data_IF_843849061212
#
_entry.id   IF_843849061212
#
_cell.length_a   1.000
_cell.length_b   1.000
_cell.length_c   1.000
_cell.angle_alpha   90.00
_cell.angle_beta   90.00
_cell.angle_gamma   90.00
#
_symmetry.space_group_name_H-M   'P 1'
#
loop_
_entity.id
_entity.type
_entity.pdbx_description
1 polymer ?
#
# COMPACT_ATOMS: atom_id res chain seq x y z
N UNK A 1 27.59 -14.17 -4.74
CA UNK A 1 27.99 -14.36 -5.53
C UNK A 1 27.26 -14.19 -7.12
N UNK A 2 26.12 -15.68 -7.40
CA UNK A 2 25.17 -16.21 -8.42
C UNK A 2 24.45 -14.79 -8.53
N UNK A 3 23.50 -14.59 -7.61
CA UNK A 3 22.58 -12.75 -7.86
C UNK A 3 23.21 -11.80 -8.32
N UNK A 4 24.54 -11.54 -7.75
CA UNK A 4 24.83 -10.73 -8.54
C UNK A 4 25.85 -10.63 -9.94
N UNK A 5 25.92 -11.63 -10.21
CA UNK A 5 26.30 -11.83 -11.95
C UNK A 5 24.95 -12.20 -12.82
N UNK A 6 23.88 -12.62 -12.20
CA UNK A 6 22.62 -12.65 -13.01
C UNK A 6 22.35 -10.99 -13.17
N UNK A 7 22.04 -10.63 -11.98
CA UNK A 7 21.57 -9.65 -12.08
C UNK A 7 22.62 -8.25 -13.12
N UNK A 8 23.79 -8.49 -12.82
CA UNK A 8 24.44 -7.73 -13.62
C UNK A 8 24.11 -8.12 -15.37
N UNK A 9 24.21 -9.69 -15.84
CA UNK A 9 23.64 -10.13 -17.23
C UNK A 9 22.60 -8.99 -17.54
N UNK A 10 21.72 -9.17 -16.68
CA UNK A 10 20.02 -8.89 -16.79
C UNK A 10 20.37 -7.61 -16.87
N UNK A 11 20.99 -6.35 -16.38
CA UNK A 11 21.46 -4.92 -16.72
C UNK A 11 22.04 -4.92 -18.15
N UNK A 12 23.00 -5.78 -18.61
CA UNK A 12 23.53 -5.21 -19.21
C UNK A 12 22.77 -5.76 -20.84
N UNK A 13 22.14 -6.69 -21.04
CA UNK A 13 21.26 -6.65 -21.93
C UNK A 13 19.83 -6.63 -22.20
N UNK A 14 19.40 -6.23 -20.97
CA UNK A 14 18.08 -5.37 -20.85
C UNK A 14 18.05 -4.17 -20.27
N UNK A 15 18.53 -3.37 -19.65
CA UNK A 15 19.18 -2.38 -19.22
C UNK A 15 18.88 -1.96 -18.07
N UNK A 16 19.23 -1.05 -17.23
CA UNK A 16 18.97 -1.12 -15.74
C UNK A 16 18.00 -1.01 -15.31
N UNK A 17 16.79 -0.23 -15.41
CA UNK A 17 15.49 -0.64 -15.38
C UNK A 17 14.83 -2.02 -15.07
N UNK A 18 15.49 -3.06 -15.36
CA UNK A 18 14.81 -4.76 -14.54
C UNK A 18 15.88 -5.22 -13.70
N UNK A 19 16.66 -3.93 -13.04
CA UNK A 19 17.43 -4.56 -12.18
C UNK A 19 17.24 -3.64 -10.99
N UNK A 20 16.91 -2.40 -10.94
CA UNK A 20 16.74 -1.37 -10.25
C UNK A 20 15.29 -1.44 -9.84
N UNK A 21 15.22 -1.71 -8.36
CA UNK A 21 13.90 -1.29 -7.39
C UNK A 21 13.52 -0.01 -8.07
N UNK A 22 12.23 0.39 -9.01
CA UNK A 22 12.13 1.34 -9.17
C UNK A 22 10.79 1.51 -8.27
N UNK A 23 10.43 2.83 -7.84
CA UNK A 23 9.33 2.95 -6.75
C UNK A 23 8.19 2.77 -7.63
N UNK A 24 7.47 1.93 -7.95
CA UNK A 24 5.77 2.19 -8.18
C UNK A 24 4.93 2.74 -8.86
N UNK A 25 4.95 3.43 -9.95
CA UNK A 25 4.10 4.66 -10.27
C UNK A 25 2.83 4.04 -10.70
N UNK A 26 2.27 4.25 -9.12
CA UNK A 26 0.66 4.10 -8.68
C UNK A 26 -0.30 5.14 -9.84
N UNK A 27 0.29 6.10 -10.02
CA UNK A 27 -0.73 6.67 -11.09
C UNK A 27 -0.80 6.26 -12.32
N UNK A 28 0.21 5.81 -13.41
CA UNK A 28 0.35 4.81 -14.18
C UNK A 28 -0.41 3.85 -13.98
N UNK A 29 -0.55 2.81 -13.59
CA UNK A 29 -1.39 1.83 -12.79
C UNK A 29 -2.60 2.03 -13.12
N UNK A 30 -3.13 3.17 -12.18
CA UNK A 30 -4.85 3.38 -12.25
C UNK A 30 -4.85 4.25 -13.58
N UNK A 31 -4.20 4.70 -14.75
CA UNK A 31 -4.41 5.37 -15.86
C UNK A 31 -4.89 3.89 -16.73
N UNK A 32 -3.91 3.01 -16.85
CA UNK A 32 -4.03 1.56 -17.52
C UNK A 32 -5.21 1.34 -16.80
N UNK A 33 -5.93 0.96 -15.46
CA UNK A 33 -7.15 0.23 -15.30
C UNK A 33 -7.97 0.55 -15.95
N UNK A 34 -9.19 -0.43 -15.97
CA UNK A 34 -10.49 -0.40 -16.76
C UNK A 34 -11.53 -1.28 -16.11
N UNK A 35 -12.89 -0.85 -16.46
CA UNK A 35 -14.22 -1.54 -15.88
C UNK A 35 -13.63 -3.22 -15.94
N UNK A 36 -12.77 -3.58 -17.02
CA UNK A 36 -12.85 -4.97 -17.59
C UNK A 36 -11.17 -5.31 -16.71
N UNK A 37 -10.76 -4.52 -16.29
CA UNK A 37 -9.10 -4.61 -15.74
C UNK A 37 -9.01 -4.21 -14.75
N UNK A 38 -9.78 -4.96 -13.24
CA UNK A 38 -9.40 -4.00 -11.83
C UNK A 38 -8.16 -4.40 -11.60
N UNK A 39 -7.69 -3.52 -10.52
CA UNK A 39 -6.23 -3.43 -9.81
C UNK A 39 -6.12 -4.21 -8.89
N UNK A 40 -5.14 -5.68 -8.51
CA UNK A 40 -5.11 -6.21 -7.46
C UNK A 40 -3.81 -5.98 -6.87
N UNK A 41 -3.54 -5.73 -5.63
CA UNK A 41 -2.57 -4.98 -4.35
C UNK A 41 -2.43 -6.75 -3.78
N UNK A 42 -1.02 -7.12 -4.13
CA UNK A 42 -0.86 -7.83 -3.08
C UNK A 42 0.14 -7.56 -2.04
N UNK A 43 -0.12 -7.48 -0.73
CA UNK A 43 -0.05 -7.54 0.46
C UNK A 43 1.02 -8.27 1.11
N UNK A 44 2.41 -8.04 1.23
CA UNK A 44 3.42 -8.51 2.33
C UNK A 44 2.84 -9.29 3.49
N UNK A 45 2.88 -10.50 4.12
CA UNK A 45 2.15 -11.21 5.29
C UNK A 45 3.13 -10.60 6.59
N UNK A 46 2.33 -9.97 7.69
CA UNK A 46 2.52 -10.11 8.55
C UNK A 46 3.37 -8.66 8.76
N UNK A 47 2.32 -7.64 8.29
CA UNK A 47 2.53 -6.15 8.10
C UNK A 47 1.30 -5.56 8.66
N UNK A 48 0.60 -5.09 9.68
CA UNK A 48 -0.08 -5.17 10.33
C UNK A 48 -1.36 -4.48 9.22
N UNK A 49 -2.47 -5.23 8.78
CA UNK A 49 -2.96 -4.71 7.30
C UNK A 49 -3.91 -3.60 7.54
N UNK A 50 -3.81 -2.99 8.30
CA UNK A 50 -4.48 -2.05 8.81
C UNK A 50 -3.81 -0.74 8.89
N UNK A 51 -2.63 -0.89 9.11
CA UNK A 51 -1.56 0.32 9.19
C UNK A 51 -0.75 0.92 8.13
N UNK A 52 -1.08 -0.86 6.78
CA UNK A 52 -0.84 -0.71 5.03
C UNK A 52 -2.01 -0.03 4.64
N UNK A 53 -3.04 -0.83 5.05
CA UNK A 53 -4.56 0.24 4.75
C UNK A 53 -4.12 1.57 4.91
N UNK A 54 -3.49 2.35 6.22
CA UNK A 54 -3.57 3.61 6.15
C UNK A 54 -2.14 4.37 5.15
N UNK A 55 -1.10 3.45 5.13
CA UNK A 55 0.41 3.89 4.69
C UNK A 55 0.39 3.43 3.09
N UNK A 56 -0.24 2.56 2.62
CA UNK A 56 -0.71 2.25 1.56
C UNK A 56 -2.19 2.70 0.94
N UNK A 57 -2.85 1.85 1.70
CA UNK A 57 -4.33 2.62 1.46
C UNK A 57 -4.43 4.41 1.71
N UNK A 58 -3.64 5.27 2.41
CA UNK A 58 -4.09 6.43 2.94
C UNK A 58 -3.58 6.91 1.42
N UNK A 59 -1.96 6.46 1.19
CA UNK A 59 -2.04 7.31 -0.23
C UNK A 59 -2.33 6.73 -1.60
N UNK A 60 -2.63 5.25 -1.50
CA UNK A 60 -3.49 5.12 -3.12
C UNK A 60 -5.13 5.52 -3.06
N UNK A 61 -5.91 6.08 -1.83
CA UNK A 61 -7.12 6.97 -1.77
C UNK A 61 -6.24 8.36 -1.72
N UNK A 62 -5.39 8.70 -1.57
CA UNK A 62 -5.02 10.31 -1.57
C UNK A 62 -4.21 10.61 -2.75
N UNK A 63 -3.46 9.58 -3.93
CA UNK A 63 -3.12 9.28 -4.99
C UNK A 63 -4.50 9.53 -5.83
N UNK A 64 -5.25 8.46 -5.81
CA UNK A 64 -6.41 8.29 -6.57
C UNK A 64 -7.37 9.81 -6.71
N UNK A 65 -7.15 10.30 -5.17
CA UNK A 65 -8.17 11.55 -4.95
C UNK A 65 -7.33 12.68 -5.30
N UNK A 66 -6.09 13.15 -5.48
CA UNK A 66 -5.37 13.35 -5.79
C UNK A 66 -5.53 13.87 -7.63
N UNK A 67 -5.38 12.76 -8.35
CA UNK A 67 -5.48 12.49 -9.36
C UNK A 67 -6.83 12.85 -10.14
N UNK A 68 -7.75 12.97 -9.40
CA UNK A 68 -9.28 12.78 -9.94
C UNK A 68 -9.64 13.96 -9.55
N UNK A 69 -8.77 14.60 -8.17
CA UNK A 69 -9.93 16.20 -7.62
C UNK A 69 -9.03 16.72 -8.92
N UNK A 70 -7.93 16.89 -9.34
CA UNK A 70 -7.09 17.92 -10.26
C UNK A 70 -7.88 17.57 -11.88
N UNK A 71 -8.09 16.19 -12.35
CA UNK A 71 -8.66 16.44 -13.86
C UNK A 71 -10.64 16.11 -13.39
N UNK A 72 -11.50 15.20 -12.55
CA UNK A 72 -12.63 15.06 -12.51
C UNK A 72 -13.66 15.60 -11.49
N UNK A 73 -13.10 16.50 -10.78
CA UNK A 73 -13.81 16.45 -9.12
C UNK A 73 -14.35 15.41 -8.34
N UNK A 74 -13.49 14.58 -8.39
CA UNK A 74 -13.96 13.33 -7.63
C UNK A 74 -13.64 13.56 -5.78
N UNK A 75 -14.20 14.04 -5.06
CA UNK A 75 -14.19 14.32 -3.65
C UNK A 75 -14.91 12.99 -3.13
N UNK A 76 -14.46 13.00 -1.63
CA UNK A 76 -15.19 11.31 -0.33
C UNK A 76 -16.64 12.16 -0.03
N UNK A 77 -16.81 13.81 -0.27
CA UNK A 77 -18.36 13.84 -0.10
C UNK A 77 -19.15 13.52 -1.48
N UNK A 78 -18.63 13.13 -2.50
CA UNK A 78 -19.80 13.23 -3.61
C UNK A 78 -20.04 11.50 -3.37
N UNK A 79 -19.69 11.09 -2.84
CA UNK A 79 -20.31 9.41 -2.37
C UNK A 79 -20.18 8.53 -3.92
N UNK A 80 -19.39 8.99 -4.69
CA UNK A 80 -18.71 8.12 -5.78
C UNK A 80 -17.46 7.51 -5.32
N UNK A 81 -17.21 7.02 -4.10
CA UNK A 81 -16.30 6.17 -3.87
C UNK A 81 -16.54 5.14 -2.78
N UNK A 82 -16.61 4.26 -2.76
CA UNK A 82 -16.85 2.66 -1.49
C UNK A 82 -15.54 1.94 -1.13
N UNK A 83 -14.95 2.13 -0.15
CA UNK A 83 -14.19 1.69 0.94
C UNK A 83 -14.83 0.29 1.39
N UNK A 84 -14.42 -0.92 1.47
CA UNK A 84 -15.39 -1.74 2.32
C UNK A 84 -14.12 -3.21 2.32
N UNK A 85 -14.12 -3.38 4.01
CA UNK A 85 -13.00 -4.31 4.35
C UNK A 85 -14.32 -6.01 4.37
N UNK A 86 -13.83 -6.85 3.46
CA UNK A 86 -14.17 -7.85 3.23
C UNK A 86 -14.19 -8.53 4.00
N UNK A 87 -15.12 -9.14 5.48
CA UNK A 87 -14.68 -9.86 6.10
C UNK A 87 -15.83 -10.46 6.36
N UNK A 88 -16.27 -11.42 7.96
CA UNK A 88 -17.24 -12.37 7.61
C UNK A 88 -19.00 -11.08 7.92
N UNK A 89 -19.68 -11.52 6.96
CA UNK A 89 -20.72 -10.71 6.20
C UNK A 89 -20.98 -9.65 5.78
N UNK A 90 -19.67 -9.45 5.23
CA UNK A 90 -19.86 -7.73 4.37
C UNK A 90 -19.69 -8.36 3.22
N UNK A 91 -20.34 -9.58 2.06
CA UNK A 91 -20.53 -10.02 1.13
C UNK A 91 -21.60 -9.44 0.49
N UNK A 92 -22.90 -8.95 0.91
CA UNK A 92 -23.77 -8.07 0.69
C UNK A 92 -23.88 -6.93 0.15
N UNK A 93 -22.61 -5.82 1.57
CA UNK A 93 -22.57 -4.94 0.93
C UNK A 93 -21.35 -5.01 -0.06
N UNK A 94 -20.49 -5.14 -0.38
CA UNK A 94 -19.44 -5.09 -1.43
C UNK A 94 -20.39 -5.24 -2.97
N UNK A 95 -21.37 -6.56 -2.70
CA UNK A 95 -22.20 -6.72 -4.28
C UNK A 95 -23.00 -5.56 -4.49
N UNK A 96 -23.71 -5.20 -3.72
CA UNK A 96 -24.48 -3.75 -3.53
C UNK A 96 -23.84 -2.61 -4.31
N UNK A 97 -22.54 -2.27 -3.33
CA UNK A 97 -21.22 -1.53 -4.08
C UNK A 97 -21.03 -1.36 -5.46
N UNK A 98 -21.23 -2.78 -5.51
CA UNK A 98 -20.34 -3.06 -7.11
C UNK A 98 -21.58 -2.64 -8.35
N UNK A 99 -22.83 -3.06 -7.96
CA UNK A 99 -23.87 -2.96 -8.67
C UNK A 99 -23.94 -1.53 -8.61
N UNK A 100 -24.11 -0.41 -7.76
CA UNK A 100 -24.28 0.81 -7.86
C UNK A 100 -23.41 1.60 -8.74
N UNK A 101 -21.50 1.24 -8.39
CA UNK A 101 -20.41 1.46 -9.29
C UNK A 101 -20.57 1.02 -10.70
N UNK A 102 -20.67 0.21 -10.40
CA UNK A 102 -21.12 -0.71 -12.62
C UNK A 102 -22.20 0.34 -13.22
N UNK A 103 -23.14 0.79 -12.25
CA UNK A 103 -24.16 1.83 -13.05
C UNK A 103 -23.84 3.31 -13.22
N UNK A 104 -23.40 3.62 -12.19
CA UNK A 104 -23.02 5.20 -11.97
C UNK A 104 -21.44 5.97 -12.34
N UNK A 105 -20.37 4.83 -12.81
CA UNK A 105 -19.02 4.67 -12.96
C UNK A 105 -18.67 4.79 -11.45
N UNK A 106 -18.95 4.11 -10.47
CA UNK A 106 -17.89 4.62 -9.42
C UNK A 106 -17.06 3.95 -8.93
N UNK A 107 -16.31 4.25 -7.60
CA UNK A 107 -15.13 3.66 -7.65
C UNK A 107 -15.42 2.42 -6.56
N UNK A 108 -14.50 1.34 -6.59
CA UNK A 108 -14.51 0.11 -4.91
C UNK A 108 -13.27 -0.11 -4.89
N UNK A 109 -12.71 -0.07 -3.62
CA UNK A 109 -11.89 -0.75 -3.24
C UNK A 109 -12.41 -1.27 -2.12
N UNK A 110 -11.80 -2.87 -2.28
CA UNK A 110 -12.07 -4.18 -1.49
C UNK A 110 -10.96 -4.72 -0.86
N UNK A 111 -11.26 -4.43 0.40
CA UNK A 111 -9.76 -4.87 1.59
C UNK A 111 -10.07 -6.58 1.66
N UNK A 112 -9.86 -7.23 1.13
CA UNK A 112 -9.89 -8.78 1.84
C UNK A 112 -8.59 -9.27 2.98
N UNK A 113 -9.38 -8.63 3.90
CA UNK A 113 -8.87 -9.26 5.39
C UNK A 113 -9.00 -11.20 5.54
N UNK A 114 -8.03 -11.29 6.45
CA UNK A 114 -8.19 -13.09 6.52
C UNK A 114 -9.04 -13.79 5.92
N UNK A 115 -8.47 -13.75 4.52
CA UNK A 115 -9.08 -14.60 3.10
C UNK A 115 -9.68 -15.69 3.64
N UNK A 116 -9.12 -16.64 4.74
CA UNK A 116 -9.93 -17.70 4.87
C UNK A 116 -11.55 -17.77 5.16
N UNK A 117 -12.03 -16.66 5.83
CA UNK A 117 -13.29 -16.10 6.12
C UNK A 117 -14.20 -15.54 5.30
N UNK A 118 -13.39 -15.65 3.83
CA UNK A 118 -14.50 -14.96 2.67
C UNK A 118 -14.26 -15.94 0.95
N UNK A 119 -14.04 -17.06 1.52
CA UNK A 119 -13.86 -18.02 0.94
C UNK A 119 -14.73 -18.43 -0.51
N UNK A 120 -15.86 -18.23 0.25
CA UNK A 120 -17.13 -18.14 -0.83
C UNK A 120 -17.79 -16.76 -1.54
N UNK A 121 -17.36 -16.27 -0.87
CA UNK A 121 -17.50 -14.53 -1.34
C UNK A 121 -16.65 -13.89 -2.55
N UNK A 122 -15.86 -15.09 -2.50
CA UNK A 122 -14.61 -14.29 -3.66
C UNK A 122 -14.84 -14.82 -4.91
N UNK A 123 -15.22 -16.17 -4.52
CA UNK A 123 -16.17 -16.68 -6.39
C UNK A 123 -17.09 -15.71 -6.33
N UNK A 124 -18.01 -15.44 -5.40
CA UNK A 124 -19.55 -14.77 -6.06
C UNK A 124 -18.63 -13.19 -6.96
N UNK A 125 -17.54 -12.75 -6.22
CA UNK A 125 -17.00 -11.55 -6.50
C UNK A 125 -16.36 -11.82 -8.11
N UNK A 126 -15.86 -12.71 -8.43
CA UNK A 126 -15.10 -13.12 -9.56
C UNK A 126 -16.38 -12.86 -10.81
N UNK A 127 -17.46 -13.87 -9.77
CA UNK A 127 -18.11 -13.78 -11.38
C UNK A 127 -19.06 -12.30 -11.59
N UNK A 128 -19.22 -11.33 -10.59
CA UNK A 128 -19.68 -10.13 -10.70
C UNK A 128 -18.84 -9.12 -11.41
N UNK A 129 -17.55 -9.16 -10.88
CA UNK A 129 -16.20 -8.64 -11.93
C UNK A 129 -16.49 -8.66 -13.09
N UNK A 130 -16.74 -10.12 -13.73
CA UNK A 130 -16.61 -10.95 -15.23
C UNK A 130 -18.24 -10.78 -15.69
N UNK A 131 -18.91 -10.21 -14.74
CA UNK A 131 -20.09 -9.83 -15.44
C UNK A 131 -20.47 -8.01 -15.83
N UNK A 132 -19.59 -7.12 -14.79
CA UNK A 132 -19.60 -6.00 -14.97
C UNK A 132 -18.44 -5.50 -15.86
N UNK A 133 -17.38 -5.86 -15.96
CA UNK A 133 -16.66 -5.91 -17.42
C UNK A 133 -16.99 -5.73 -18.36
N UNK A 134 -17.90 -5.85 -18.84
CA UNK A 134 -18.63 -5.58 -20.26
C UNK A 134 -19.92 -4.87 -20.00
N UNK A 135 -20.65 -4.98 -19.10
CA UNK A 135 -22.30 -3.94 -19.04
C UNK A 135 -21.63 -2.84 -18.20
N UNK A 136 -20.61 -2.53 -17.88
CA UNK A 136 -20.55 -1.51 -16.99
C UNK A 136 -20.11 0.22 -17.33
N UNK A 137 -20.26 1.16 -16.62
CA UNK A 137 -20.12 2.52 -17.14
C UNK A 137 -18.33 2.82 -16.90
N UNK A 138 -17.55 3.18 -18.10
CA UNK A 138 -16.41 3.75 -18.28
C UNK A 138 -15.80 3.88 -17.28
N UNK A 139 -16.11 4.81 -16.24
CA UNK A 139 -15.78 5.57 -15.24
C UNK A 139 -15.06 4.50 -14.01
N UNK A 140 -16.21 3.04 -13.72
CA UNK A 140 -15.97 1.91 -13.36
C UNK A 140 -14.66 1.73 -12.86
N UNK A 141 -14.43 1.56 -11.94
CA UNK A 141 -13.18 1.20 -11.33
C UNK A 141 -12.95 0.05 -10.41
N UNK A 142 -12.31 -0.71 -9.99
CA UNK A 142 -12.15 -1.86 -8.46
C UNK A 142 -10.72 -1.95 -8.65
N UNK A 143 -10.40 -1.80 -6.87
CA UNK A 143 -8.98 -2.46 -6.78
C UNK A 143 -9.63 -3.36 -5.31
N UNK A 144 -8.51 -3.84 -5.38
CA UNK A 144 -8.84 -5.00 -4.64
C UNK A 144 -7.33 -5.20 -3.75
N UNK A 145 -7.65 -5.53 -2.51
CA UNK A 145 -6.65 -5.36 -1.59
C UNK A 145 -6.29 -7.12 -0.86
N UNK A 146 -5.13 -7.74 -1.21
CA UNK A 146 -5.45 -9.18 -0.36
C UNK A 146 -3.79 -9.35 0.11
N UNK A 147 -3.81 -10.05 1.45
CA UNK A 147 -2.50 -10.80 1.75
C UNK A 147 -2.69 -12.23 1.08
N UNK A 148 -1.48 -12.39 0.34
CA UNK A 148 -1.38 -14.24 0.19
C UNK A 148 -1.77 -15.31 1.47
N UNK A 149 -2.29 -16.43 1.18
CA UNK A 149 -2.29 -17.41 1.53
C UNK A 149 -0.84 -17.83 2.08
N UNK A 150 -0.66 -18.54 3.26
CA UNK A 150 0.62 -18.62 4.33
C UNK A 150 1.33 -19.62 3.05
N UNK A 151 0.33 -20.70 2.67
CA UNK A 151 0.76 -22.26 2.20
C UNK A 151 0.00 -21.93 0.57
N UNK A 152 0.34 -22.14 -0.22
CA UNK A 152 0.12 -22.74 -1.67
C UNK A 152 -1.17 -23.14 -2.12
N UNK A 153 -1.76 -24.10 -0.34
CA UNK A 153 -2.21 -25.17 -0.50
C UNK A 153 -3.99 -24.68 0.06
N UNK A 154 -3.04 -23.40 0.87
CA UNK A 154 -4.56 -22.39 1.48
C UNK A 154 -5.14 -21.33 0.88
N UNK A 155 -4.26 -21.29 -0.84
CA UNK A 155 -4.70 -19.85 -1.47
C UNK A 155 -6.12 -20.07 -2.24
N UNK A 156 -6.84 -19.36 -1.93
CA UNK A 156 -8.56 -19.55 -1.92
C UNK A 156 -8.78 -18.33 -2.93
N UNK A 157 -7.26 -17.01 -3.51
CA UNK A 157 -7.80 -16.24 -4.74
C UNK A 157 -8.27 -16.94 -5.98
N UNK A 158 -9.16 -16.42 -6.60
CA UNK A 158 -9.75 -17.39 -7.68
C UNK A 158 -8.49 -17.42 -9.11
N UNK A 159 -8.40 -17.53 -9.95
CA UNK A 159 -7.28 -17.59 -10.66
C UNK A 159 -7.88 -16.38 -11.70
N UNK A 160 -9.29 -16.19 -12.15
CA UNK A 160 -9.60 -15.36 -13.13
C UNK A 160 -10.27 -13.93 -12.63
N UNK A 161 -9.58 -13.75 -11.74
CA UNK A 161 -9.44 -12.69 -10.83
C UNK A 161 -7.78 -12.21 -11.06
N UNK A 162 -7.20 -13.39 -10.55
CA UNK A 162 -5.49 -12.53 -10.81
C UNK A 162 -5.18 -12.51 -12.42
N UNK A 163 -5.53 -13.60 -13.15
CA UNK A 163 -5.59 -13.28 -14.50
C UNK A 163 -6.02 -12.24 -15.02
N UNK A 164 -7.37 -11.59 -14.62
CA UNK A 164 -7.70 -10.23 -15.85
C UNK A 164 -7.06 -9.01 -14.59
N UNK A 165 -6.62 -9.06 -13.84
CA UNK A 165 -5.96 -7.86 -13.66
C UNK A 165 -4.68 -7.34 -13.15
N UNK A 166 -4.74 -6.24 -13.11
CA UNK A 166 -3.58 -5.94 -12.69
C UNK A 166 -2.54 -5.67 -11.59
N UNK A 167 -1.81 -6.68 -11.32
CA UNK A 167 -1.17 -6.75 -10.20
C UNK A 167 -0.15 -6.12 -9.97
N UNK A 168 -0.06 -5.63 -8.69
CA UNK A 168 0.60 -4.46 -8.07
C UNK A 168 1.47 -5.49 -6.53
N UNK A 169 2.46 -5.74 -6.51
CA UNK A 169 3.05 -6.47 -5.01
C UNK A 169 3.95 -4.94 -4.22
N UNK A 170 3.37 -4.87 -2.85
CA UNK A 170 4.27 -3.94 -2.03
C UNK A 170 5.60 -4.48 -1.73
N UNK A 171 6.56 -4.81 -2.33
CA UNK A 171 7.65 -5.36 -1.86
C UNK A 171 8.03 -4.52 -0.76
N UNK A 172 8.77 -4.95 0.09
CA UNK A 172 9.54 -4.02 1.13
C UNK A 172 10.97 -3.52 0.51
N UNK A 173 11.08 -2.34 0.41
CA UNK A 173 12.21 -1.60 -0.28
C UNK A 173 13.90 -2.35 0.07
N UNK A 174 14.36 -2.51 -1.00
CA UNK A 174 15.72 -2.90 -0.51
C UNK A 174 16.33 -2.72 -0.38
N UNK A 175 17.06 -2.11 0.71
CA UNK A 175 18.30 -1.46 0.95
C UNK A 175 18.17 -0.21 2.13
N UNK A 176 19.14 0.36 2.93
CA UNK A 176 19.34 1.19 3.63
C UNK A 176 18.85 2.78 3.05
N UNK A 177 19.34 3.16 2.37
CA UNK A 177 19.18 4.32 1.41
C UNK A 177 17.56 4.27 0.87
N UNK A 178 16.91 3.25 0.51
CA UNK A 178 15.58 3.25 0.08
C UNK A 178 14.59 3.28 0.92
N UNK A 179 14.96 2.89 2.30
CA UNK A 179 14.24 2.64 3.58
C UNK A 179 14.37 4.55 4.08
N UNK A 180 15.69 4.87 3.97
CA UNK A 180 15.75 5.85 4.64
C UNK A 180 14.57 7.28 4.19
N UNK A 181 15.13 7.33 2.68
CA UNK A 181 14.27 8.17 1.43
C UNK A 181 12.92 8.00 1.62
N UNK A 182 12.21 6.57 1.74
CA UNK A 182 10.95 6.46 2.55
C UNK A 182 10.32 6.91 3.62
N UNK A 183 11.04 6.37 5.04
CA UNK A 183 10.86 7.66 6.22
C UNK A 183 10.78 9.09 5.89
N UNK A 184 11.59 9.58 5.07
CA UNK A 184 11.92 10.61 5.02
C UNK A 184 11.10 11.06 4.03
N UNK A 185 10.31 10.71 3.44
CA UNK A 185 9.52 10.94 1.79
C UNK A 185 7.95 10.84 2.65
N UNK A 186 7.88 9.89 4.59
CA UNK A 186 6.44 10.37 4.92
C UNK A 186 6.20 11.15 5.75
N UNK A 187 7.45 12.30 6.17
CA UNK A 187 6.71 13.50 6.61
C UNK A 187 6.77 14.97 5.88
N UNK A 188 5.80 15.38 5.61
CA UNK A 188 5.56 16.75 5.12
C UNK A 188 6.34 17.84 6.07
N UNK A 189 6.31 19.20 4.94
CA UNK A 189 6.97 20.44 5.32
C UNK A 189 6.49 20.82 6.60
N UNK A 190 5.63 20.77 7.05
CA UNK A 190 4.39 20.81 8.25
C UNK A 190 5.16 20.34 10.01
N UNK A 191 5.74 18.82 9.43
CA UNK A 191 6.05 18.33 10.70
C UNK A 191 7.56 18.88 10.36
N UNK A 192 8.56 18.91 9.40
CA UNK A 192 9.41 19.70 9.71
C UNK A 192 10.16 21.14 10.24
N UNK A 193 8.11 21.59 10.59
CA UNK A 193 8.40 23.30 11.05
C UNK A 193 7.66 23.24 12.10
N UNK A 194 7.91 21.82 12.83
CA UNK A 194 6.36 21.54 14.10
C UNK A 194 7.50 22.03 15.43
N UNK A 195 8.87 22.43 15.24
CA UNK A 195 9.56 22.43 16.47
C UNK A 195 10.15 24.00 15.99
N UNK A 196 10.22 24.94 17.28
CA UNK A 196 11.00 26.11 16.87
C UNK A 196 12.64 25.91 17.02
N UNK A 197 13.09 25.15 17.32
CA UNK A 197 14.34 24.60 17.53
C UNK A 197 14.93 24.04 16.19
N UNK A 198 14.59 24.12 15.10
CA UNK A 198 14.37 23.15 14.03
C UNK A 198 16.12 22.71 13.70
N UNK A 199 17.33 23.40 13.80
CA UNK A 199 18.34 22.77 13.85
C UNK A 199 18.82 20.94 14.35
N UNK A 200 18.29 21.45 15.41
CA UNK A 200 18.68 20.68 16.42
C UNK A 200 17.11 19.38 16.36
N UNK A 201 16.06 19.54 16.48
CA UNK A 201 15.01 18.84 15.69
C UNK A 201 15.19 17.77 14.56
N UNK A 202 15.96 18.57 13.42
CA UNK A 202 16.15 18.15 12.13
C UNK A 202 16.95 17.12 12.38
N UNK A 203 18.34 17.55 12.85
CA UNK A 203 18.96 16.38 13.11
C UNK A 203 18.91 14.95 13.88
N UNK A 204 18.12 15.70 15.00
CA UNK A 204 17.78 14.12 15.69
C UNK A 204 16.80 13.76 15.17
N UNK A 205 15.62 14.38 14.37
CA UNK A 205 14.74 13.62 13.68
C UNK A 205 15.34 12.79 12.47
N UNK A 206 16.40 13.31 11.29
CA UNK A 206 17.07 12.40 10.39
C UNK A 206 17.64 10.97 11.32
N UNK A 207 18.40 11.23 12.63
CA UNK A 207 18.81 10.00 13.36
C UNK A 207 17.76 8.89 13.76
N UNK A 208 16.42 9.54 14.40
CA UNK A 208 15.55 8.62 14.26
C UNK A 208 14.99 8.02 12.97
N UNK A 209 15.06 8.58 11.91
CA UNK A 209 14.75 8.07 10.83
C UNK A 209 15.74 6.99 10.09
N UNK A 210 16.74 6.80 10.69
CA UNK A 210 17.55 6.08 10.10
C UNK A 210 17.55 5.05 11.05
N UNK A 211 17.65 5.50 12.33
CA UNK A 211 17.37 4.09 13.01
C UNK A 211 15.87 3.35 13.25
N UNK A 212 15.00 3.81 12.36
CA UNK A 212 13.88 3.39 12.20
C UNK A 212 14.08 2.17 10.74
N UNK A 213 14.82 2.98 9.92
CA UNK A 213 14.90 2.24 8.83
C UNK A 213 16.17 0.97 9.02
N UNK A 214 17.17 1.39 9.77
CA UNK A 214 17.51 0.12 9.88
C UNK A 214 16.84 -0.75 10.68
N UNK A 215 16.23 -0.74 11.56
CA UNK A 215 15.28 -1.79 12.30
C UNK A 215 14.11 -2.64 11.14
N UNK A 216 13.46 -1.70 10.66
CA UNK A 216 13.14 -1.86 9.11
C UNK A 216 13.85 -3.32 8.02
N UNK A 217 15.14 -2.25 7.80
CA UNK A 217 15.75 -3.36 7.31
C UNK A 217 16.38 -4.53 7.73
N UNK A 218 17.00 -4.78 9.20
CA UNK A 218 16.83 -6.02 10.18
C UNK A 218 15.79 -7.12 9.67
N UNK A 219 14.33 -6.52 9.47
CA UNK A 219 13.59 -7.75 9.35
C UNK A 219 13.83 -8.70 8.39
N UNK A 220 14.49 -8.24 7.34
CA UNK A 220 15.10 -9.05 5.99
C UNK A 220 16.30 -10.28 6.77
N UNK A 221 16.42 -10.25 7.82
CA UNK A 221 17.36 -11.00 8.32
C UNK A 221 17.16 -12.01 8.81
N UNK A 222 15.92 -11.86 9.08
CA UNK A 222 14.87 -13.09 9.84
C UNK A 222 15.43 -13.75 11.22
N UNK A 223 15.83 -14.57 11.93
CA UNK A 223 16.48 -15.13 13.08
C UNK A 223 17.89 -14.04 13.35
N UNK A 224 17.98 -13.89 12.13
CA UNK A 224 19.78 -13.18 12.53
C UNK A 224 19.54 -11.28 12.79
N UNK A 225 18.63 -10.90 12.02
CA UNK A 225 18.00 -9.67 12.70
C UNK A 225 17.15 -9.52 13.70
N UNK A 226 16.73 -10.20 14.26
CA UNK A 226 15.62 -10.48 15.77
C UNK A 226 15.52 -11.67 16.02
N UNK A 227 15.65 -11.91 17.69
CA UNK A 227 15.02 -13.64 18.30
C UNK A 227 13.68 -13.29 18.21
N UNK A 228 13.09 -12.69 18.47
CA UNK A 228 11.55 -12.17 17.98
C UNK A 228 11.27 -11.18 17.42
N UNK A 229 9.87 -11.20 16.18
CA UNK A 229 9.66 -10.14 15.92
C UNK A 229 9.06 -8.72 15.93
N UNK A 230 9.30 -8.10 16.45
CA UNK A 230 8.43 -6.75 17.08
C UNK A 230 8.44 -6.16 16.26
N UNK A 231 7.31 -5.93 15.67
CA UNK A 231 6.49 -5.24 14.29
C UNK A 231 6.57 -3.69 14.89
N UNK A 232 7.58 -2.97 14.42
CA UNK A 232 8.04 -1.27 14.05
C UNK A 232 7.38 -1.06 13.40
N UNK A 233 6.38 0.12 13.55
CA UNK A 233 5.70 0.97 12.40
C UNK A 233 5.76 2.05 12.76
N UNK A 234 5.18 2.87 11.55
CA UNK A 234 4.91 4.10 11.22
C UNK A 234 4.51 4.63 12.18
N UNK A 235 3.34 4.21 12.88
CA UNK A 235 3.02 4.82 14.17
C UNK A 235 3.89 5.07 14.93
N UNK A 236 4.79 3.79 15.57
CA UNK A 236 5.98 4.20 16.37
C UNK A 236 6.76 5.35 16.57
N UNK A 237 7.47 5.60 14.84
CA UNK A 237 8.00 6.80 15.01
C UNK A 237 7.23 8.02 14.93
N UNK A 238 6.17 8.16 14.33
CA UNK A 238 5.63 9.39 14.55
C UNK A 238 4.93 9.68 16.55
N UNK A 239 5.27 8.54 17.05
CA UNK A 239 5.09 8.98 18.33
C UNK A 239 6.25 8.96 18.81
N UNK A 240 7.73 8.69 18.32
CA UNK A 240 8.88 8.64 18.69
C UNK A 240 8.90 10.62 18.63
N UNK A 241 8.84 10.79 17.02
CA UNK A 241 8.77 12.20 16.73
C UNK A 241 7.96 13.67 17.07
N UNK A 242 6.73 12.88 17.99
CA UNK A 242 5.83 13.83 18.96
C UNK A 242 6.52 13.89 20.23
N UNK A 243 7.12 12.78 20.60
CA UNK A 243 7.51 12.94 22.01
C UNK A 243 8.97 14.06 22.19
N UNK A 244 9.84 13.98 20.74
CA UNK A 244 10.72 14.71 20.31
C UNK A 244 10.74 16.31 20.41
N UNK A 245 9.43 16.40 19.40
CA UNK A 245 8.79 18.02 20.05
C UNK A 245 8.45 18.12 20.83
N UNK A 246 8.28 17.70 21.81
CA UNK A 246 7.82 17.88 23.59
C UNK A 246 8.94 17.91 23.98
N UNK A 247 9.61 16.97 24.07
CA UNK A 247 10.81 17.34 24.69
C UNK A 247 11.83 18.40 24.05
N UNK A 248 11.72 18.89 23.31
CA UNK A 248 13.10 20.46 22.94
C UNK A 248 12.00 21.43 23.33
N UNK A 249 10.97 21.29 23.17
CA UNK A 249 9.88 22.30 23.61
C UNK A 249 9.88 22.90 25.03
N UNK A 250 9.73 21.67 25.61
CA UNK A 250 10.09 21.89 26.75
C UNK A 250 11.08 22.38 27.99
N UNK A 251 12.44 21.80 27.83
CA UNK A 251 13.46 21.71 27.99
C UNK A 251 14.39 22.69 27.21
N UNK A 252 14.42 24.20 27.69
CA UNK A 252 14.93 25.55 27.18
C UNK A 252 16.71 25.46 27.80
N UNK A 253 16.72 24.94 27.76
CA UNK A 253 18.40 24.86 28.41
C UNK A 253 19.32 23.46 27.76
N UNK A 254 20.08 23.40 27.11
CA UNK A 254 21.28 22.68 26.70
C UNK A 254 22.64 23.57 27.62
#
# INVERSE_FOLDING_TARGET
>A
MFFHMYRNFVEEKLGSRYVESTRMDLAKSCEDSSPATPVFFILSPGEDSLEDIETLGKPLICFCYFFYRQNLGFTRDSGRFHNISLGQEQEMVAEEALEKAARHGHWVLLHVSNIHLVAKGLRTLEKLLKQYSEESHPDFRVFISAEPAPTPEEHIIPQGMLENSIKITSELLTGMLANLCAVLYSFDQDTLELCTREAEFKGILFSLCYFHACLAGRLKFGPQGWNGRYPFSARDLAVCVTVLCNYLETHTKV
#
